data_IF_308664854925
#
_entry.id   IF_308664854925
#
_cell.length_a   1.000
_cell.length_b   1.000
_cell.length_c   1.000
_cell.angle_alpha   90.00
_cell.angle_beta   90.00
_cell.angle_gamma   90.00
#
_symmetry.space_group_name_H-M   'P 1'
#
loop_
_entity.id
_entity.type
_entity.pdbx_description
1 polymer ?
#
# COMPACT_ATOMS: atom_id res chain seq x y z
N UNK A 1 2.50 -20.14 21.20
CA UNK A 1 3.16 -20.33 19.55
C UNK A 1 2.85 -18.70 19.10
N UNK A 2 4.32 -18.41 19.03
CA UNK A 2 4.79 -17.27 17.93
C UNK A 2 4.48 -17.93 17.03
N UNK A 3 3.58 -16.48 16.17
CA UNK A 3 3.23 -16.55 14.61
C UNK A 3 4.29 -15.76 13.95
N UNK A 4 4.99 -16.58 13.15
CA UNK A 4 5.17 -15.50 11.79
C UNK A 4 4.75 -14.45 10.94
N UNK A 5 5.45 -13.69 10.42
CA UNK A 5 4.89 -12.94 9.59
C UNK A 5 5.11 -13.48 8.02
N UNK A 6 4.58 -14.34 7.59
CA UNK A 6 4.43 -14.70 5.58
C UNK A 6 3.49 -13.79 5.42
N UNK A 7 4.11 -12.53 4.41
CA UNK A 7 2.71 -11.52 3.63
C UNK A 7 2.62 -12.97 2.48
N UNK A 8 1.51 -13.58 2.64
CA UNK A 8 0.42 -13.91 1.58
C UNK A 8 -0.11 -13.12 0.88
N UNK A 9 0.09 -12.60 -0.69
CA UNK A 9 -0.64 -12.57 -1.12
C UNK A 9 -1.54 -13.62 -2.00
N UNK A 10 -2.23 -13.82 -2.09
CA UNK A 10 -3.20 -14.94 -2.73
C UNK A 10 -3.36 -14.60 -4.24
N UNK A 11 -2.87 -15.48 -5.50
CA UNK A 11 -2.65 -14.66 -6.70
C UNK A 11 -4.21 -14.57 -7.10
N UNK A 12 -4.50 -13.57 -8.07
CA UNK A 12 -5.02 -13.09 -9.03
C UNK A 12 -6.19 -14.18 -9.36
N UNK A 13 -7.64 -13.46 -9.25
CA UNK A 13 -8.48 -13.98 -10.19
C UNK A 13 -9.57 -13.09 -10.83
N UNK A 14 -9.43 -12.88 -11.53
CA UNK A 14 -10.26 -12.15 -12.58
C UNK A 14 -10.56 -13.25 -13.31
N UNK A 15 -12.19 -13.97 -13.27
CA UNK A 15 -12.19 -14.79 -13.61
C UNK A 15 -13.09 -15.07 -15.01
N UNK A 16 -13.11 -13.15 -15.19
CA UNK A 16 -13.92 -13.04 -16.49
C UNK A 16 -13.05 -11.52 -17.10
N UNK A 17 -12.16 -11.54 -17.81
CA UNK A 17 -12.15 -10.38 -18.88
C UNK A 17 -13.21 -9.71 -19.05
N UNK A 18 -13.34 -8.83 -18.55
CA UNK A 18 -14.59 -7.63 -19.19
C UNK A 18 -13.43 -6.55 -20.13
N UNK A 19 -13.48 -5.78 -21.27
CA UNK A 19 -13.29 -4.82 -21.37
C UNK A 19 -13.68 -3.72 -20.48
N UNK A 20 -12.50 -3.32 -20.07
CA UNK A 20 -12.53 -1.71 -19.26
C UNK A 20 -12.64 -1.91 -17.85
N UNK A 21 -12.85 -3.20 -17.42
CA UNK A 21 -12.74 -3.32 -15.87
C UNK A 21 -11.91 -4.32 -15.30
N UNK A 22 -11.07 -4.35 -13.99
CA UNK A 22 -9.99 -5.66 -13.46
C UNK A 22 -10.72 -5.55 -12.39
N UNK A 23 -10.21 -6.77 -11.40
CA UNK A 23 -10.28 -7.24 -9.83
C UNK A 23 -9.20 -7.34 -9.71
N UNK A 24 -8.85 -7.47 -7.86
CA UNK A 24 -7.97 -8.02 -7.11
C UNK A 24 -8.49 -8.34 -5.95
N UNK A 25 -8.76 -9.57 -5.66
CA UNK A 25 -8.94 -10.10 -4.05
C UNK A 25 -7.77 -10.05 -3.42
N UNK A 26 -6.95 -9.28 -1.87
CA UNK A 26 -5.36 -9.69 -1.48
C UNK A 26 -6.04 -9.62 -0.07
N UNK A 27 -4.91 -9.99 1.15
CA UNK A 27 -5.24 -10.36 2.36
C UNK A 27 -4.01 -9.20 2.90
N UNK A 28 -4.40 -8.35 3.55
CA UNK A 28 -3.73 -7.97 4.24
C UNK A 28 -3.16 -8.42 5.92
N UNK A 29 -1.62 -9.22 6.18
CA UNK A 29 -2.35 -9.81 7.47
C UNK A 29 -1.98 -8.76 8.35
N UNK A 30 -1.86 -9.59 9.71
CA UNK A 30 -1.87 -8.65 11.12
C UNK A 30 -0.59 -7.77 10.96
N UNK A 31 -0.40 -6.19 11.62
CA UNK A 31 0.67 -5.79 11.63
C UNK A 31 1.34 -6.00 10.27
N UNK A 32 0.49 -5.31 9.10
CA UNK A 32 1.51 -5.23 7.89
C UNK A 32 0.75 -4.13 6.95
N UNK A 33 1.33 -3.28 6.00
CA UNK A 33 0.94 -2.54 4.87
C UNK A 33 1.14 -2.73 3.46
N UNK A 34 0.28 -2.86 3.14
CA UNK A 34 0.30 -2.72 1.51
C UNK A 34 1.06 -1.11 0.94
N UNK A 35 2.17 -0.94 0.51
CA UNK A 35 3.20 -0.10 0.58
C UNK A 35 2.62 1.42 -0.36
N UNK A 36 2.73 2.32 0.02
CA UNK A 36 2.22 3.78 -1.02
C UNK A 36 2.25 3.53 -2.70
N UNK A 37 1.45 3.70 -2.94
CA UNK A 37 1.64 2.89 -4.95
C UNK A 37 0.36 3.80 -5.31
N UNK A 38 0.05 3.61 -6.60
CA UNK A 38 -0.69 4.54 -7.41
C UNK A 38 -1.24 3.67 -8.64
N UNK A 39 -2.47 3.86 -8.89
CA UNK A 39 -2.74 3.23 -10.22
C UNK A 39 -2.85 4.03 -11.39
N UNK A 40 -1.71 4.44 -12.45
CA UNK A 40 -1.90 5.07 -13.69
C UNK A 40 -2.87 5.51 -14.55
N UNK A 41 -3.61 4.30 -14.26
CA UNK A 41 -4.86 3.74 -15.50
C UNK A 41 -6.15 3.82 -14.99
N UNK A 42 -6.20 3.78 -13.85
CA UNK A 42 -7.57 3.07 -13.11
C UNK A 42 -7.50 3.84 -11.72
N UNK A 43 -9.21 5.03 -11.54
CA UNK A 43 -9.81 4.48 -10.22
C UNK A 43 -9.96 2.89 -9.70
N UNK A 44 -9.48 2.95 -8.81
CA UNK A 44 -9.95 2.20 -7.34
C UNK A 44 -11.24 1.89 -6.56
N UNK A 45 -12.18 1.34 -6.78
CA UNK A 45 -12.93 1.14 -5.51
C UNK A 45 -12.28 0.49 -4.69
N UNK A 46 -12.03 0.34 -3.14
CA UNK A 46 -11.47 -0.36 -2.67
C UNK A 46 -12.66 -0.83 -1.66
N UNK A 47 -12.88 -1.91 -1.45
CA UNK A 47 -13.98 -2.58 -0.60
C UNK A 47 -13.28 -3.54 0.74
N UNK A 48 -13.68 -3.30 1.73
CA UNK A 48 -12.86 -4.10 2.80
C UNK A 48 -14.34 -5.12 3.47
N UNK A 49 -13.69 -6.67 2.75
CA UNK A 49 -14.77 -8.01 2.88
C UNK A 49 -14.86 -8.12 4.07
N UNK A 50 -13.72 -8.30 4.62
CA UNK A 50 -13.46 -9.02 6.12
C UNK A 50 -12.46 -8.66 6.89
N UNK A 51 -13.00 -8.48 7.86
CA UNK A 51 -11.94 -8.58 9.04
C UNK A 51 -11.76 -7.12 9.73
N UNK A 52 -10.48 -6.19 9.76
CA UNK A 52 -10.28 -4.61 10.27
C UNK A 52 -10.41 -4.54 11.57
N UNK A 53 -10.70 -3.03 11.90
CA UNK A 53 -10.52 -2.38 11.06
C UNK A 53 -9.68 -2.03 9.97
N UNK A 54 -9.19 -1.71 8.90
CA UNK A 54 -8.44 -0.91 8.16
C UNK A 54 -8.05 0.15 8.26
N UNK A 55 -7.08 1.31 7.99
CA UNK A 55 -6.73 2.42 7.76
C UNK A 55 -6.21 2.40 6.16
N UNK A 56 -6.63 3.25 6.15
CA UNK A 56 -6.74 3.92 3.89
C UNK A 56 -5.98 5.17 3.93
N UNK A 57 -4.71 5.19 3.60
CA UNK A 57 -4.41 6.59 3.77
C UNK A 57 -4.02 6.99 1.65
N UNK A 58 -4.47 8.07 1.86
CA UNK A 58 -4.65 8.54 0.09
C UNK A 58 -3.98 10.10 0.15
N UNK A 59 -3.11 10.46 -0.84
CA UNK A 59 -2.71 12.42 -0.94
C UNK A 59 -3.23 12.42 -2.04
N UNK A 60 -4.27 13.71 -1.61
CA UNK A 60 -4.84 14.65 -2.27
C UNK A 60 -3.95 15.43 -3.17
N UNK A 61 -4.27 15.45 -4.48
CA UNK A 61 -3.62 16.65 -5.04
C UNK A 61 -4.03 17.92 -5.51
N UNK A 62 -5.22 17.91 -4.35
CA UNK A 62 -5.61 20.08 -4.17
C UNK A 62 -4.78 20.28 -2.75
N UNK A 63 -4.35 19.65 -1.94
CA UNK A 63 -3.99 20.14 -0.55
C UNK A 63 -2.13 19.85 -1.02
N UNK A 64 -1.77 21.22 -1.14
CA UNK A 64 -0.14 21.46 -1.61
C UNK A 64 0.79 21.04 -0.36
N UNK A 65 0.58 19.67 -0.16
CA UNK A 65 1.35 18.98 0.59
C UNK A 65 0.83 18.47 2.25
N UNK A 66 -0.60 19.37 1.90
CA UNK A 66 -0.67 19.79 3.81
C UNK A 66 -1.86 18.79 4.76
N UNK A 67 -2.42 17.84 3.52
CA UNK A 67 -3.38 16.35 4.14
C UNK A 67 -3.46 15.43 3.36
N UNK A 68 -2.71 14.11 4.04
CA UNK A 68 -3.11 13.02 4.20
C UNK A 68 -4.94 12.88 4.19
N UNK A 69 -5.66 12.33 3.43
CA UNK A 69 -7.09 11.69 3.89
C UNK A 69 -6.79 10.28 4.33
N UNK A 70 -7.01 10.15 5.54
CA UNK A 70 -6.74 8.77 6.32
C UNK A 70 -8.67 8.60 6.82
N UNK A 71 -8.73 7.68 6.13
CA UNK A 71 -10.13 6.54 6.56
C UNK A 71 -9.93 5.62 7.63
N UNK A 72 -10.53 4.99 8.66
CA UNK A 72 -10.64 3.61 9.17
C UNK A 72 -11.89 2.91 8.52
N UNK A 73 -11.87 2.02 7.60
CA UNK A 73 -12.66 1.00 6.92
C UNK A 73 -12.95 -0.03 7.76
N UNK A 74 -14.49 -0.36 8.25
CA UNK A 74 -15.03 -1.51 8.95
C UNK A 74 -15.12 -2.38 8.04
N UNK A 75 -15.83 -3.51 8.19
CA UNK A 75 -16.70 -4.31 7.58
C UNK A 75 -17.20 -4.06 6.79
N UNK A 76 -17.24 -4.56 5.24
CA UNK A 76 -17.93 -4.21 4.29
C UNK A 76 -18.47 -2.41 3.77
N UNK A 77 -17.07 -1.52 4.71
CA UNK A 77 -17.15 -0.18 4.40
C UNK A 77 -16.22 -0.39 2.95
N UNK A 78 -16.68 0.70 1.99
CA UNK A 78 -16.27 0.85 0.72
C UNK A 78 -15.36 2.38 0.86
N UNK A 79 -14.42 2.24 -0.04
CA UNK A 79 -13.80 3.70 -0.67
C UNK A 79 -13.22 3.74 -2.09
N UNK A 80 -13.69 5.21 -2.28
CA UNK A 80 -13.02 5.24 -3.68
C UNK A 80 -11.57 5.89 -3.90
N UNK A 81 -10.64 5.73 -4.78
CA UNK A 81 -9.11 5.93 -4.68
C UNK A 81 -9.21 6.32 -5.86
N UNK A 82 -9.06 8.07 -6.31
CA UNK A 82 -9.12 8.56 -7.60
C UNK A 82 -7.89 8.12 -8.32
N UNK A 83 -7.70 8.10 -9.54
CA UNK A 83 -7.14 7.34 -10.62
C UNK A 83 -6.01 8.65 -10.57
N UNK A 84 -4.44 7.88 -10.18
CA UNK A 84 -2.84 8.73 -9.97
C UNK A 84 -2.58 8.90 -8.45
N UNK A 85 -4.04 8.45 -7.43
CA UNK A 85 -3.66 9.16 -6.17
C UNK A 85 -2.71 8.27 -5.40
N UNK A 86 -1.50 8.73 -4.82
CA UNK A 86 -0.46 8.01 -3.83
C UNK A 86 -1.21 7.26 -3.21
N UNK A 87 -1.66 6.17 -2.17
CA UNK A 87 -2.20 5.68 -1.33
C UNK A 87 -1.73 4.35 -1.20
N UNK A 88 -1.92 3.97 0.52
CA UNK A 88 -1.38 2.92 1.28
C UNK A 88 -3.01 2.29 1.70
N UNK A 89 -2.82 1.17 2.50
CA UNK A 89 -3.49 0.19 3.07
C UNK A 89 -3.09 -0.40 4.28
N UNK A 90 -3.14 -0.32 5.54
CA UNK A 90 -2.65 -0.94 6.88
C UNK A 90 -3.35 -1.63 7.62
N UNK A 91 -3.30 -2.98 8.08
CA UNK A 91 -4.04 -3.45 8.94
C UNK A 91 -3.16 -3.61 10.25
N UNK A 92 -3.58 -2.60 11.33
CA UNK A 92 -2.91 -2.51 12.56
C UNK A 92 -4.35 -3.65 13.77
N UNK A 93 -4.25 -4.89 12.82
CA UNK A 93 -5.32 -5.38 14.29
C UNK A 93 -4.35 -7.23 14.09
N UNK A 94 -4.97 -7.75 14.60
CA UNK A 94 -4.62 -9.45 15.28
C UNK A 94 -4.58 -10.25 14.63
N UNK A 95 -5.95 -9.74 13.12
CA UNK A 95 -6.63 -10.52 12.11
C UNK A 95 -6.25 -10.61 11.10
N UNK A 96 -6.24 -11.16 9.37
CA UNK A 96 -6.01 -10.87 8.41
C UNK A 96 -7.22 -9.86 7.95
N UNK A 97 -6.62 -9.30 7.06
CA UNK A 97 -8.38 -8.26 6.35
C UNK A 97 -8.16 -8.71 4.98
N UNK A 98 -8.95 -9.15 4.50
CA UNK A 98 -9.50 -9.35 3.20
C UNK A 98 -10.41 -7.88 2.26
N UNK A 99 -9.53 -7.50 1.38
CA UNK A 99 -10.07 -6.60 0.59
C UNK A 99 -10.06 -6.68 -0.56
N UNK A 100 -10.82 -6.31 -1.08
CA UNK A 100 -10.93 -6.36 -3.23
C UNK A 100 -11.02 -5.01 -3.51
N UNK A 101 -9.95 -4.84 -4.53
CA UNK A 101 -9.63 -4.06 -5.01
C UNK A 101 -10.88 -3.57 -6.31
N UNK A 102 -11.62 -2.69 -7.62
CA UNK A 102 -12.16 -2.68 -8.32
C UNK A 102 -12.16 -2.11 -9.59
N UNK A 103 -11.37 -1.95 -10.28
CA UNK A 103 -10.62 -0.92 -11.34
C UNK A 103 -11.40 -0.34 -12.69
N UNK A 104 -11.31 1.01 -12.85
CA UNK A 104 -11.96 1.30 -14.03
C UNK A 104 -10.96 1.09 -15.02
N UNK A 105 -10.16 0.26 -15.34
CA UNK A 105 -9.58 -0.14 -16.27
C UNK A 105 -9.26 -2.00 -16.11
N UNK A 106 -9.18 -2.03 -17.64
CA UNK A 106 -8.57 -3.51 -17.32
C UNK A 106 -7.47 -4.28 -17.01
N UNK A 107 -6.33 -2.94 -17.12
CA UNK A 107 -5.11 -3.01 -16.47
C UNK A 107 -4.64 -1.28 -16.11
N UNK A 108 -5.13 -1.45 -15.04
CA UNK A 108 -5.16 -0.46 -13.96
C UNK A 108 -3.36 0.16 -14.10
N UNK A 109 -2.54 -0.88 -13.81
CA UNK A 109 -1.67 -0.71 -13.53
C UNK A 109 -1.40 -0.55 -11.75
N UNK A 110 0.28 -0.61 -11.68
CA UNK A 110 0.76 -0.66 -10.05
C UNK A 110 1.81 0.17 -10.04
N UNK A 111 2.29 0.81 -9.65
CA UNK A 111 3.32 1.77 -9.20
C UNK A 111 3.60 1.85 -7.49
N UNK A 112 4.83 1.33 -7.24
CA UNK A 112 5.13 1.57 -6.17
C UNK A 112 6.29 2.90 -5.60
N UNK A 113 5.29 3.82 -5.27
CA UNK A 113 6.09 5.11 -5.32
C UNK A 113 7.38 5.03 -4.86
N UNK A 114 8.01 4.64 -3.79
CA UNK A 114 9.30 4.63 -3.28
C UNK A 114 10.07 3.23 -4.33
N UNK A 115 9.67 2.91 -4.98
CA UNK A 115 10.34 2.04 -5.98
C UNK A 115 10.73 2.73 -7.13
N UNK A 116 9.53 3.44 -7.52
CA UNK A 116 10.14 4.79 -9.18
C UNK A 116 10.97 5.33 -8.59
N UNK A 117 10.51 6.24 -7.13
CA UNK A 117 11.74 7.41 -6.79
C UNK A 117 12.96 6.33 -6.66
N UNK A 118 13.78 5.27 -6.36
CA UNK A 118 14.89 5.04 -6.34
C UNK A 118 15.07 4.38 -7.61
N UNK A 119 14.45 4.19 -8.76
CA UNK A 119 14.66 4.57 -10.09
C UNK A 119 15.80 5.26 -10.55
N UNK A 120 15.15 6.54 -9.57
CA UNK A 120 15.39 7.64 -10.33
C UNK A 120 17.53 7.69 -10.64
N UNK A 121 18.42 8.76 -11.08
CA UNK A 121 19.80 8.74 -11.25
C UNK A 121 20.37 9.33 -10.21
N UNK A 122 21.18 8.90 -9.27
CA UNK A 122 21.68 9.18 -8.13
C UNK A 122 21.65 10.89 -7.81
N UNK A 123 21.83 11.80 -9.73
CA UNK A 123 21.85 13.18 -8.92
C UNK A 123 20.69 13.67 -8.62
N UNK A 124 19.61 13.06 -9.81
CA UNK A 124 17.91 13.60 -9.32
C UNK A 124 17.25 13.01 -8.63
N UNK A 125 17.96 12.01 -7.64
CA UNK A 125 17.11 10.93 -6.77
C UNK A 125 17.84 12.05 -5.23
N UNK A 126 18.99 12.52 -5.63
CA UNK A 126 19.45 13.33 -4.51
C UNK A 126 18.99 14.96 -4.23
N UNK A 127 18.64 15.31 -5.28
CA UNK A 127 17.85 16.38 -5.73
C UNK A 127 16.61 15.92 -5.13
N UNK A 128 15.99 15.32 -5.51
CA UNK A 128 14.54 15.12 -4.78
C UNK A 128 14.25 14.82 -3.66
N UNK A 129 15.33 14.37 -2.96
CA UNK A 129 15.09 14.40 -1.62
C UNK A 129 15.88 15.36 -0.53
N UNK A 130 16.65 15.89 -1.04
CA UNK A 130 17.46 16.78 -0.30
C UNK A 130 18.67 16.82 -0.23
N UNK A 131 19.48 15.16 -0.06
CA UNK A 131 20.32 14.95 0.52
C UNK A 131 21.65 14.87 -0.80
N UNK A 132 22.63 14.71 0.27
CA UNK A 132 24.14 14.68 -0.62
C UNK A 132 24.17 12.95 -1.44
N UNK A 133 25.01 13.04 -2.16
CA UNK A 133 24.81 12.21 -3.33
C UNK A 133 25.74 10.84 -2.73
N UNK A 134 26.48 11.41 -1.56
CA UNK A 134 26.61 10.28 -0.93
C UNK A 134 25.26 9.43 0.40
N UNK A 135 25.03 10.32 0.70
CA UNK A 135 23.91 10.25 1.43
C UNK A 135 22.33 9.35 0.60
N UNK A 136 22.43 9.87 -0.80
CA UNK A 136 21.50 9.15 -0.89
C UNK A 136 21.71 7.56 -1.75
N UNK A 137 23.24 7.81 -2.12
CA UNK A 137 23.71 5.98 -2.43
C UNK A 137 23.48 5.71 -1.47
N UNK A 138 23.78 5.63 -0.10
CA UNK A 138 23.48 4.90 1.13
C UNK A 138 21.90 4.66 1.31
N UNK A 139 20.88 5.86 1.23
CA UNK A 139 19.69 5.40 1.22
C UNK A 139 19.61 4.47 0.40
N UNK A 140 19.81 4.33 -1.06
CA UNK A 140 19.69 3.43 -2.04
C UNK A 140 20.15 2.12 -1.89
N UNK A 141 21.25 2.25 -1.53
CA UNK A 141 21.79 0.86 -0.97
C UNK A 141 21.07 0.25 0.81
N UNK A 142 20.35 1.02 0.85
CA UNK A 142 19.91 0.47 2.75
C UNK A 142 18.01 0.80 2.45
N UNK A 143 17.84 0.91 1.31
CA UNK A 143 16.08 0.82 1.32
C UNK A 143 16.17 -0.49 0.01
N UNK A 144 15.07 -1.26 0.80
CA UNK A 144 14.39 -2.40 -0.49
C UNK A 144 13.02 -2.42 -0.52
N UNK A 145 12.35 -1.80 -1.41
CA UNK A 145 11.31 -1.84 -1.41
C UNK A 145 10.11 -3.00 -1.68
N UNK A 146 9.23 -3.16 -0.53
CA UNK A 146 8.69 -4.32 -1.01
C UNK A 146 7.18 -3.84 -1.26
N UNK A 147 6.39 -4.55 -1.05
CA UNK A 147 4.71 -3.99 -1.78
C UNK A 147 4.28 -4.50 -0.99
N UNK A 148 4.49 -5.32 0.18
CA UNK A 148 3.47 -5.83 1.59
C UNK A 148 4.82 -5.87 1.97
N UNK A 149 4.99 -4.85 3.37
CA UNK A 149 6.19 -4.42 4.61
C UNK A 149 5.21 -4.42 6.06
N UNK A 150 6.21 -4.66 6.87
CA UNK A 150 5.42 -4.19 8.30
C UNK A 150 5.18 -3.36 8.33
N UNK A 151 4.21 -2.98 9.11
CA UNK A 151 3.86 -1.80 9.49
C UNK A 151 4.94 -1.12 10.31
N UNK A 152 5.24 0.46 10.05
CA UNK A 152 7.11 0.93 10.93
C UNK A 152 5.96 1.80 12.57
N UNK A 153 6.08 1.41 13.17
CA UNK A 153 5.55 1.69 14.58
C UNK A 153 6.57 1.36 15.58
N UNK A 154 6.75 1.93 16.60
CA UNK A 154 7.28 2.05 17.94
C UNK A 154 6.99 0.32 18.38
N UNK A 155 6.77 -0.73 17.23
CA UNK A 155 6.66 -1.99 17.86
C UNK A 155 5.41 -2.41 18.54
N UNK A 156 4.23 -1.19 18.85
CA UNK A 156 3.45 -1.58 20.06
C UNK A 156 2.41 -2.27 18.73
N UNK A 157 2.47 -2.23 17.17
CA UNK A 157 1.07 -3.27 17.04
C UNK A 157 1.50 -4.86 17.07
N UNK A 158 2.47 -4.89 17.09
CA UNK A 158 3.52 -6.24 16.43
C UNK A 158 3.19 -6.86 18.47
N UNK A 159 3.90 -6.17 19.08
CA UNK A 159 3.37 -6.18 20.74
C UNK A 159 1.85 -7.20 21.26
N UNK A 160 0.80 -6.04 20.39
CA UNK A 160 -0.23 -6.41 20.71
C UNK A 160 -1.12 -7.67 20.42
N UNK A 161 -0.39 -7.50 19.39
CA UNK A 161 -0.60 -8.99 18.75
C UNK A 161 0.07 -10.48 18.71
N UNK A 162 1.09 -10.68 19.70
CA UNK A 162 1.88 -11.20 20.05
C UNK A 162 2.55 -11.74 18.66
N UNK A 163 3.40 -10.94 17.49
CA UNK A 163 4.04 -11.17 16.81
C UNK A 163 5.19 -10.89 16.53
N UNK A 164 6.21 -11.92 16.61
CA UNK A 164 7.72 -11.65 16.08
C UNK A 164 7.85 -11.33 15.05
N UNK A 165 8.87 -9.74 14.67
CA UNK A 165 9.64 -9.64 13.79
C UNK A 165 10.69 -10.65 13.10
#
# INVERSE_FOLDING_TARGET
MRKQVTPATFPFFSLAQSPGISQLMFIIKPCAQLAPHHHPRADELLTLVQGGPVHVGMVDEAAAGQQSIMLQMNELDLTMIPIGDVHFIENRQCQDAIIVGSFSNADPGVELTLSSLLTLPDPQLATALGLSQNATAQFRASTKPTRFQPVQDDGSCMRACNITQ
#
